data_IF_193750463533
#
_entry.id   IF_193750463533
#
_cell.length_a   1.000
_cell.length_b   1.000
_cell.length_c   1.000
_cell.angle_alpha   90.00
_cell.angle_beta   90.00
_cell.angle_gamma   90.00
#
_symmetry.space_group_name_H-M   'P 1'
#
loop_
_entity.id
_entity.type
_entity.pdbx_description
1 polymer ?
#
# COMPACT_ATOMS: atom_id res chain seq x y z
N UNK A 1 34.00 41.90 41.70
CA UNK A 1 33.96 40.80 42.73
C UNK A 1 33.01 39.81 41.52
N UNK A 2 34.10 39.19 40.90
CA UNK A 2 33.46 38.24 39.63
C UNK A 2 33.44 36.83 39.72
N UNK A 3 31.86 36.41 39.80
CA UNK A 3 31.25 35.01 39.75
C UNK A 3 30.88 34.76 38.50
N UNK A 4 31.98 33.69 37.76
CA UNK A 4 32.14 32.76 37.17
C UNK A 4 30.61 31.62 36.70
N UNK A 5 29.95 32.41 35.58
CA UNK A 5 29.07 31.28 34.60
C UNK A 5 30.07 30.32 33.75
N UNK A 6 28.98 29.10 34.28
CA UNK A 6 29.89 27.44 33.58
C UNK A 6 29.96 27.77 32.24
N UNK A 7 31.17 27.57 31.59
CA UNK A 7 30.81 26.76 30.22
C UNK A 7 30.81 25.59 29.71
N UNK A 8 29.53 25.23 28.94
CA UNK A 8 29.34 23.93 28.32
C UNK A 8 29.51 23.88 27.05
N UNK A 9 30.35 22.51 26.56
CA UNK A 9 30.11 21.80 25.68
C UNK A 9 31.73 21.83 24.93
N UNK A 10 32.09 20.69 23.73
CA UNK A 10 31.73 20.22 23.21
C UNK A 10 32.15 18.54 23.03
N UNK A 11 31.40 17.52 22.58
CA UNK A 11 31.92 16.94 21.40
C UNK A 11 32.55 15.27 21.56
N UNK A 12 32.23 14.02 21.26
CA UNK A 12 32.43 12.96 20.56
C UNK A 12 32.75 11.85 21.22
N UNK A 13 31.41 10.70 20.75
CA UNK A 13 32.08 9.81 19.96
C UNK A 13 31.18 8.84 19.84
N UNK A 14 30.93 9.04 18.21
CA UNK A 14 30.05 7.57 17.13
C UNK A 14 30.91 6.64 17.27
N UNK A 15 30.52 5.68 17.86
CA UNK A 15 30.67 4.14 17.96
C UNK A 15 29.90 3.49 16.45
N UNK A 16 31.09 3.51 15.94
CA UNK A 16 30.99 2.83 13.87
C UNK A 16 30.80 1.28 14.72
N UNK A 17 29.72 0.12 14.30
CA UNK A 17 29.82 0.13 12.73
C UNK A 17 30.63 -2.16 13.16
N UNK A 18 29.80 -2.54 13.37
CA UNK A 18 30.12 -4.17 13.23
C UNK A 18 29.22 -4.88 12.32
N UNK A 19 29.26 -4.77 11.16
CA UNK A 19 28.61 -6.06 10.56
C UNK A 19 29.52 -6.96 10.31
N UNK A 20 28.76 -8.25 10.52
CA UNK A 20 29.74 -9.39 10.69
C UNK A 20 29.15 -10.19 9.30
N UNK A 21 29.35 -10.00 7.98
CA UNK A 21 29.43 -11.26 6.80
C UNK A 21 29.97 -12.65 6.74
N UNK A 22 29.63 -13.36 7.27
CA UNK A 22 30.97 -14.33 6.60
C UNK A 22 30.24 -14.85 4.77
N UNK A 23 31.23 -15.40 4.45
CA UNK A 23 31.30 -16.20 2.53
C UNK A 23 30.02 -17.06 3.24
N UNK A 24 29.45 -17.83 2.66
CA UNK A 24 28.72 -19.30 2.61
C UNK A 24 29.18 -19.52 0.64
N UNK A 25 29.99 -20.55 0.77
CA UNK A 25 30.70 -21.23 -0.45
C UNK A 25 29.24 -21.68 -1.70
N UNK A 26 29.64 -21.44 -2.75
CA UNK A 26 28.21 -22.58 -3.70
C UNK A 26 29.32 -23.77 -4.20
N UNK A 27 28.62 -24.33 -3.74
CA UNK A 27 28.99 -25.88 -3.89
C UNK A 27 27.91 -26.33 -5.84
N UNK A 28 28.98 -26.36 -6.68
CA UNK A 28 28.48 -26.96 -8.24
C UNK A 28 27.78 -28.38 -8.03
N UNK A 29 26.77 -28.75 -8.38
CA UNK A 29 26.12 -30.04 -8.35
C UNK A 29 25.86 -30.33 -10.34
N UNK A 30 26.57 -30.82 -10.61
CA UNK A 30 26.95 -31.40 -12.17
C UNK A 30 25.49 -32.16 -13.17
N UNK A 31 25.98 -31.43 -14.12
CA UNK A 31 24.62 -31.75 -15.38
C UNK A 31 25.30 -33.48 -15.43
N UNK A 32 24.44 -34.23 -15.94
CA UNK A 32 24.14 -35.63 -16.24
C UNK A 32 23.54 -35.77 -17.62
N UNK A 33 24.30 -36.07 -18.97
CA UNK A 33 23.19 -36.27 -20.12
C UNK A 33 23.35 -37.91 -20.11
N UNK A 34 22.05 -38.34 -20.39
CA UNK A 34 21.78 -39.41 -21.06
C UNK A 34 20.57 -39.98 -21.30
N UNK A 35 19.39 -39.57 -22.28
CA UNK A 35 20.06 -40.11 -23.59
C UNK A 35 19.03 -41.10 -24.02
N UNK A 36 18.54 -41.61 -25.13
CA UNK A 36 17.94 -42.74 -26.19
C UNK A 36 16.62 -43.44 -25.20
N UNK A 37 15.65 -43.83 -25.70
CA UNK A 37 14.83 -43.74 -27.54
C UNK A 37 13.74 -43.65 -27.35
N UNK A 38 12.78 -42.91 -28.28
CA UNK A 38 11.93 -43.31 -29.31
C UNK A 38 10.68 -44.84 -28.86
N UNK A 39 9.51 -44.68 -28.54
CA UNK A 39 8.52 -45.69 -29.40
C UNK A 39 7.58 -44.72 -29.68
N UNK A 40 7.16 -44.21 -30.73
CA UNK A 40 6.06 -44.64 -31.72
C UNK A 40 4.54 -45.38 -31.57
N UNK A 41 3.70 -44.58 -32.19
CA UNK A 41 2.68 -44.81 -32.72
C UNK A 41 1.41 -44.05 -31.65
N UNK A 42 1.04 -43.12 -32.16
CA UNK A 42 -0.17 -43.41 -32.86
C UNK A 42 -1.92 -43.66 -32.18
N UNK A 43 -2.82 -42.99 -33.13
CA UNK A 43 -4.22 -43.08 -32.21
C UNK A 43 -4.79 -41.87 -31.54
N UNK A 44 -5.54 -41.28 -31.79
CA UNK A 44 -6.50 -41.10 -32.40
C UNK A 44 -7.32 -39.89 -31.95
N UNK A 45 -7.35 -39.01 -32.90
CA UNK A 45 -8.59 -37.97 -33.12
C UNK A 45 -9.88 -38.28 -33.02
N UNK A 46 -10.33 -38.44 -31.98
CA UNK A 46 -12.14 -38.75 -31.92
C UNK A 46 -12.24 -37.02 -32.00
N UNK A 47 -12.74 -36.75 -33.27
CA UNK A 47 -13.72 -35.65 -33.76
C UNK A 47 -15.06 -36.03 -33.46
N UNK A 48 -15.38 -35.62 -31.90
CA UNK A 48 -16.72 -35.93 -31.74
C UNK A 48 -17.67 -35.21 -31.56
N UNK A 49 -18.36 -36.05 -32.99
CA UNK A 49 -19.68 -35.47 -33.67
C UNK A 49 -20.80 -35.32 -32.90
N UNK A 50 -20.85 -34.01 -32.08
CA UNK A 50 -22.11 -33.54 -31.30
C UNK A 50 -23.54 -33.64 -32.13
N UNK A 51 -23.75 -34.91 -32.62
CA UNK A 51 -25.22 -35.11 -33.03
C UNK A 51 -26.54 -34.61 -31.82
N UNK A 52 -26.77 -33.14 -32.32
CA UNK A 52 -27.95 -32.82 -31.40
C UNK A 52 -29.32 -33.81 -31.29
N UNK A 53 -29.55 -34.68 -30.52
CA UNK A 53 -30.86 -35.31 -30.35
C UNK A 53 -31.40 -34.62 -29.19
N UNK A 54 -32.01 -33.54 -29.16
CA UNK A 54 -32.72 -32.94 -28.17
C UNK A 54 -34.06 -33.89 -27.67
N UNK A 55 -33.25 -34.91 -27.20
CA UNK A 55 -34.37 -35.69 -25.96
C UNK A 55 -34.79 -34.71 -24.62
N UNK A 56 -35.43 -34.62 -24.72
CA UNK A 56 -36.36 -33.79 -23.78
C UNK A 56 -36.65 -34.57 -22.71
N UNK A 57 -35.82 -35.36 -21.77
CA UNK A 57 -35.66 -35.94 -20.45
C UNK A 57 -35.30 -35.18 -19.87
N UNK A 58 -36.24 -35.01 -18.53
CA UNK A 58 -36.65 -34.02 -17.49
C UNK A 58 -35.39 -34.47 -16.62
N UNK A 59 -34.04 -34.31 -16.82
CA UNK A 59 -32.84 -34.52 -15.49
C UNK A 59 -33.08 -33.53 -14.74
N UNK A 60 -33.60 -33.88 -13.11
CA UNK A 60 -32.91 -32.56 -12.33
C UNK A 60 -31.29 -32.38 -12.27
N UNK A 61 -31.28 -30.91 -12.54
CA UNK A 61 -29.95 -30.34 -12.51
C UNK A 61 -29.74 -30.48 -11.43
N UNK A 62 -28.43 -31.03 -10.24
CA UNK A 62 -27.94 -31.04 -9.43
C UNK A 62 -27.66 -29.61 -9.74
N UNK A 63 -28.08 -28.81 -9.39
CA UNK A 63 -26.68 -27.34 -8.78
C UNK A 63 -26.07 -27.61 -7.90
N UNK A 64 -24.67 -28.05 -8.66
CA UNK A 64 -23.24 -27.78 -8.31
C UNK A 64 -23.27 -25.97 -7.52
N UNK A 65 -23.32 -26.27 -6.39
CA UNK A 65 -22.92 -24.57 -5.68
C UNK A 65 -21.73 -24.41 -5.77
N UNK A 66 -20.91 -23.99 -6.93
CA UNK A 66 -19.73 -23.58 -6.84
C UNK A 66 -19.11 -22.22 -5.75
N UNK A 67 -18.80 -22.67 -4.30
CA UNK A 67 -18.26 -21.85 -3.45
C UNK A 67 -17.08 -21.32 -3.77
N UNK A 68 -16.70 -20.43 -4.06
CA UNK A 68 -15.52 -19.68 -5.00
C UNK A 68 -15.76 -19.04 -3.07
N UNK A 69 -13.90 -18.85 -2.79
CA UNK A 69 -13.36 -18.35 -2.29
C UNK A 69 -13.71 -17.32 -1.70
N UNK A 70 -14.43 -16.63 -0.66
CA UNK A 70 -14.67 -15.34 0.06
C UNK A 70 -13.17 -14.88 0.23
N UNK A 71 -12.56 -13.88 -0.84
CA UNK A 71 -11.33 -12.98 -0.56
C UNK A 71 -11.40 -12.27 0.49
N UNK A 72 -10.75 -12.04 1.61
CA UNK A 72 -11.08 -10.92 2.78
C UNK A 72 -11.11 -9.47 1.77
N UNK A 73 -11.59 -8.40 1.92
CA UNK A 73 -12.05 -7.62 1.53
C UNK A 73 -10.75 -6.40 1.75
N UNK A 74 -9.74 -5.90 0.90
CA UNK A 74 -8.74 -4.78 1.00
C UNK A 74 -9.30 -3.48 1.83
N UNK A 75 -10.60 -3.31 0.89
CA UNK A 75 -11.39 -2.05 1.31
C UNK A 75 -12.79 -2.29 1.97
N UNK A 76 -13.16 -2.01 3.32
CA UNK A 76 -14.56 -2.41 3.66
C UNK A 76 -15.06 -1.75 3.19
N UNK A 77 -16.57 -2.60 3.32
CA UNK A 77 -17.87 -1.93 2.59
C UNK A 77 -18.43 -0.49 3.18
N UNK A 78 -18.07 -0.48 4.66
CA UNK A 78 -18.40 0.45 5.53
C UNK A 78 -17.27 0.89 6.50
N UNK A 79 -16.90 2.60 6.58
CA UNK A 79 -16.35 2.80 7.54
C UNK A 79 -17.01 3.01 8.85
N UNK A 80 -16.38 2.44 9.98
CA UNK A 80 -16.94 2.73 11.20
C UNK A 80 -16.31 4.20 11.81
N UNK A 81 -16.98 5.14 12.60
CA UNK A 81 -15.98 6.30 12.56
C UNK A 81 -14.44 6.43 13.25
N UNK A 82 -14.44 5.64 13.74
CA UNK A 82 -12.93 5.02 14.61
C UNK A 82 -12.34 4.56 13.51
N UNK A 83 -12.72 4.06 12.52
CA UNK A 83 -11.71 3.46 11.50
C UNK A 83 -10.31 3.65 11.31
N UNK A 84 -10.48 5.12 11.01
CA UNK A 84 -8.92 6.04 10.91
C UNK A 84 -8.10 5.46 11.91
N UNK A 85 -8.50 5.83 13.21
CA UNK A 85 -7.98 5.23 14.87
C UNK A 85 -7.40 3.85 14.71
N UNK A 86 -8.15 3.02 14.10
CA UNK A 86 -8.03 1.67 14.23
C UNK A 86 -6.77 1.28 13.37
N UNK A 87 -6.82 2.08 11.81
CA UNK A 87 -5.54 1.68 10.90
C UNK A 87 -4.51 2.18 11.75
N UNK A 88 -4.34 3.35 12.29
CA UNK A 88 -3.22 4.19 13.58
C UNK A 88 -2.47 2.96 13.86
N UNK A 89 -3.18 2.32 14.64
CA UNK A 89 -3.55 1.64 15.80
C UNK A 89 -2.57 0.11 15.12
N UNK A 90 -3.03 -0.08 13.99
CA UNK A 90 -2.59 -1.17 13.26
C UNK A 90 -1.51 -1.40 12.33
N UNK A 91 -0.43 -0.07 12.63
CA UNK A 91 0.64 0.45 12.15
C UNK A 91 0.55 1.21 10.98
N UNK A 92 -0.36 1.62 10.80
CA UNK A 92 -0.31 3.30 9.75
C UNK A 92 0.09 4.23 10.69
N UNK A 93 -0.02 5.67 9.77
CA UNK A 93 0.82 6.35 10.61
C UNK A 93 -0.19 8.03 9.50
N UNK A 94 -1.33 7.78 9.49
CA UNK A 94 -1.87 8.80 9.25
C UNK A 94 -1.88 9.96 10.32
N UNK A 95 -2.70 9.98 11.22
CA UNK A 95 -3.33 10.53 11.90
C UNK A 95 -1.65 11.34 12.29
N UNK A 96 -0.77 10.62 13.05
CA UNK A 96 0.32 11.18 13.73
C UNK A 96 1.47 12.64 12.68
N UNK A 97 1.32 11.88 11.05
CA UNK A 97 2.13 12.41 10.25
C UNK A 97 1.53 13.46 9.16
N UNK A 98 -0.43 13.29 9.50
CA UNK A 98 -0.73 14.39 8.43
C UNK A 98 -1.85 15.28 8.39
N UNK A 99 -2.27 14.89 10.05
CA UNK A 99 -3.40 15.70 10.43
C UNK A 99 -3.27 16.43 11.65
N UNK A 100 -3.94 18.24 10.99
CA UNK A 100 -3.85 18.87 12.08
C UNK A 100 -2.63 19.83 12.41
N UNK A 101 -1.74 19.60 11.46
CA UNK A 101 -0.54 20.33 11.66
C UNK A 101 -0.16 21.53 10.80
N UNK A 102 0.21 22.27 11.77
CA UNK A 102 0.52 23.98 11.42
C UNK A 102 1.14 24.44 10.41
N UNK A 103 1.44 25.55 9.50
CA UNK A 103 2.32 25.83 9.14
C UNK A 103 3.74 25.83 9.29
N UNK A 104 4.09 26.25 10.53
CA UNK A 104 5.50 25.70 10.64
C UNK A 104 5.81 24.74 11.54
N UNK A 105 4.75 23.00 11.41
CA UNK A 105 5.46 22.44 11.65
C UNK A 105 5.25 21.65 10.34
N UNK A 106 5.19 21.83 9.58
CA UNK A 106 5.63 21.36 8.07
C UNK A 106 6.72 22.00 7.23
N UNK A 107 6.91 23.27 7.34
CA UNK A 107 8.23 23.82 7.51
C UNK A 107 9.31 23.01 7.81
N UNK A 108 9.30 23.07 9.64
CA UNK A 108 10.31 22.14 10.03
C UNK A 108 10.40 21.15 10.01
N UNK A 109 9.49 20.15 9.11
CA UNK A 109 9.90 18.58 8.76
C UNK A 109 9.95 18.70 7.58
N UNK A 110 9.89 19.50 6.47
CA UNK A 110 11.16 19.67 5.39
C UNK A 110 12.48 20.41 5.55
N UNK A 111 12.36 20.97 6.70
CA UNK A 111 13.97 21.69 7.39
C UNK A 111 14.38 20.25 8.07
N UNK A 112 14.36 19.61 8.92
CA UNK A 112 14.78 18.35 9.66
C UNK A 112 14.91 17.23 8.93
N UNK A 113 14.34 17.11 7.67
CA UNK A 113 14.09 16.25 7.06
C UNK A 113 14.92 16.25 5.37
N UNK A 114 15.92 16.37 5.26
CA UNK A 114 16.15 16.62 3.44
C UNK A 114 15.72 15.54 2.52
N UNK A 115 15.38 14.75 2.89
CA UNK A 115 14.74 13.05 1.63
C UNK A 115 13.67 13.42 1.31
N UNK A 116 12.82 14.02 2.09
CA UNK A 116 11.24 14.56 1.42
C UNK A 116 11.27 15.83 0.57
N UNK A 117 10.70 15.88 -0.66
CA UNK A 117 10.01 17.18 -1.02
C UNK A 117 9.11 17.89 -1.12
N UNK A 118 8.04 17.38 -0.05
CA UNK A 118 7.00 18.23 0.46
C UNK A 118 6.28 17.47 1.73
N UNK A 119 5.50 18.07 2.55
CA UNK A 119 5.16 17.82 3.83
C UNK A 119 3.25 18.77 3.88
N UNK A 120 2.29 17.47 4.25
CA UNK A 120 1.22 17.76 3.94
C UNK A 120 0.55 17.55 4.95
N UNK A 121 -0.40 18.00 5.13
CA UNK A 121 -1.58 17.88 6.28
C UNK A 121 -3.29 18.34 5.77
N UNK A 122 -3.98 17.10 6.73
CA UNK A 122 -5.55 17.48 6.24
C UNK A 122 -5.61 18.38 7.45
N UNK A 123 -6.83 18.83 6.86
CA UNK A 123 -7.14 20.56 8.02
C UNK A 123 -7.56 19.88 9.51
N UNK A 124 -7.78 18.68 9.35
CA UNK A 124 -8.33 18.07 10.61
C UNK A 124 -8.43 16.80 10.71
N UNK A 125 -8.76 16.09 11.88
CA UNK A 125 -9.14 15.12 11.94
C UNK A 125 -10.85 14.57 11.22
N UNK A 126 -11.40 15.42 11.56
CA UNK A 126 -12.44 15.16 10.75
C UNK A 126 -12.39 15.06 8.72
N UNK A 127 -11.77 16.51 8.93
CA UNK A 127 -11.59 16.61 7.18
C UNK A 127 -10.85 14.83 6.65
N UNK A 128 -10.12 14.07 7.16
CA UNK A 128 -9.10 12.84 7.16
C UNK A 128 -10.59 11.88 7.12
N UNK A 129 -11.24 11.58 8.07
CA UNK A 129 -12.33 11.03 8.51
C UNK A 129 -12.94 10.66 7.31
N UNK A 130 -13.43 11.93 6.48
CA UNK A 130 -14.60 11.85 5.57
C UNK A 130 -13.87 11.61 4.34
N UNK A 131 -12.85 12.29 4.23
CA UNK A 131 -12.18 12.20 2.70
C UNK A 131 -11.34 11.00 2.33
N UNK A 132 -10.83 10.73 2.88
CA UNK A 132 -9.88 9.08 3.16
C UNK A 132 -10.85 8.12 2.23
N UNK A 133 -11.91 7.91 3.39
CA UNK A 133 -12.87 6.74 3.14
C UNK A 133 -13.46 6.92 1.44
N UNK A 134 -13.81 8.20 0.96
CA UNK A 134 -14.14 8.53 -0.03
C UNK A 134 -13.46 7.98 -0.82
N UNK A 135 -11.96 8.45 -0.99
CA UNK A 135 -10.89 8.08 -2.13
C UNK A 135 -10.88 6.64 -1.81
N UNK A 136 -11.16 6.12 -0.76
CA UNK A 136 -10.93 4.47 -1.04
C UNK A 136 -11.89 3.96 -1.45
N UNK A 137 -13.07 4.52 -1.51
CA UNK A 137 -14.32 3.65 -2.24
C UNK A 137 -14.57 3.91 -3.99
N UNK A 138 -13.87 5.32 -3.98
CA UNK A 138 -13.86 5.32 -5.24
C UNK A 138 -12.87 4.04 -6.43
N UNK A 139 -12.26 3.91 -5.33
CA UNK A 139 -10.62 2.58 -5.70
C UNK A 139 -11.06 1.23 -5.29
N UNK A 140 -12.32 1.25 -4.91
CA UNK A 140 -12.65 -0.80 -4.20
C UNK A 140 -12.23 -1.58 -5.07
N UNK A 141 -12.80 -0.93 -6.26
CA UNK A 141 -12.94 -2.33 -6.89
C UNK A 141 -11.42 -2.94 -7.24
N UNK A 142 -10.31 -1.56 -7.92
CA UNK A 142 -9.33 -1.87 -7.93
C UNK A 142 -8.28 -1.97 -6.79
N UNK A 143 -8.54 -1.65 -5.75
CA UNK A 143 -7.29 -2.07 -4.65
C UNK A 143 -7.71 -3.62 -4.06
N UNK A 144 -9.12 -4.13 -4.23
CA UNK A 144 -9.74 -5.39 -4.10
C UNK A 144 -9.42 -6.67 -4.85
N UNK A 145 -9.17 -6.06 -6.67
CA UNK A 145 -9.05 -6.72 -7.18
C UNK A 145 -6.97 -6.84 -7.42
N UNK A 146 -6.23 -5.77 -7.06
CA UNK A 146 -4.83 -5.77 -6.35
C UNK A 146 -4.44 -6.21 -5.45
N UNK A 147 -5.12 -6.68 -4.30
CA UNK A 147 -5.25 -7.12 -3.17
C UNK A 147 -5.21 -8.97 -3.16
N UNK A 148 -5.95 -9.09 -4.09
CA UNK A 148 -6.84 -10.94 -3.72
C UNK A 148 -5.74 -11.17 -4.55
N UNK A 149 -5.08 -10.59 -6.01
CA UNK A 149 -3.46 -11.05 -6.56
C UNK A 149 -3.13 -11.57 -6.18
N UNK A 150 -3.19 -13.27 -6.75
CA UNK A 150 -2.02 -14.33 -5.63
C UNK A 150 -0.38 -13.71 -5.67
N UNK A 151 -0.14 -12.73 -7.18
CA UNK A 151 0.93 -12.86 -7.48
C UNK A 151 1.60 -11.42 -6.92
N UNK A 152 0.46 -11.08 -5.74
CA UNK A 152 1.28 -9.72 -4.91
C UNK A 152 1.39 -9.80 -3.65
N UNK A 153 2.43 -9.86 -2.59
CA UNK A 153 3.08 -10.24 -2.10
C UNK A 153 2.66 -9.71 -0.75
N UNK A 154 2.24 -10.44 0.23
CA UNK A 154 2.18 -9.71 1.61
C UNK A 154 3.15 -8.89 1.92
N UNK A 155 3.05 -7.68 2.46
CA UNK A 155 3.75 -6.38 2.66
C UNK A 155 3.86 -4.93 1.16
N UNK A 156 3.37 -5.38 -0.23
CA UNK A 156 3.23 -5.01 -0.51
C UNK A 156 2.29 -3.70 -1.04
N UNK A 157 2.52 -2.45 -1.07
CA UNK A 157 1.48 -1.27 -1.16
C UNK A 157 1.19 -0.78 -2.70
N UNK A 158 0.27 -0.02 -2.39
CA UNK A 158 -0.59 0.29 -3.22
C UNK A 158 -0.82 1.93 -3.71
N UNK A 159 -0.75 3.05 -4.23
CA UNK A 159 -1.21 4.41 -4.10
C UNK A 159 -2.03 4.51 -4.65
N UNK A 160 -3.29 4.85 -4.48
CA UNK A 160 -4.25 5.86 -4.82
C UNK A 160 -4.65 7.37 -4.91
N UNK A 161 -4.92 8.00 -5.64
CA UNK A 161 -4.98 9.43 -5.80
C UNK A 161 -6.58 9.55 -6.36
N UNK A 162 -6.75 10.95 -5.04
CA UNK A 162 -8.40 11.30 -5.58
C UNK A 162 -8.42 12.50 -5.70
N UNK A 163 -9.11 13.35 -6.36
CA UNK A 163 -9.59 14.59 -6.20
C UNK A 163 -11.00 14.93 -5.73
N UNK A 164 -11.05 15.63 -4.23
CA UNK A 164 -12.26 15.48 -3.63
C UNK A 164 -13.00 17.22 -4.11
N UNK A 165 -12.32 17.80 -5.23
CA UNK A 165 -12.95 19.04 -5.08
C UNK A 165 -13.04 20.61 -4.57
N UNK A 166 -12.51 19.76 -3.43
CA UNK A 166 -12.59 21.42 -2.18
C UNK A 166 -11.63 20.97 -1.29
N UNK A 167 -11.20 22.32 -0.65
CA UNK A 167 -9.83 22.02 0.30
C UNK A 167 -10.01 20.64 1.73
N UNK A 168 -8.93 20.10 1.43
CA UNK A 168 -9.05 19.44 1.93
C UNK A 168 -7.61 19.35 3.35
N UNK A 169 -7.24 20.32 2.94
CA UNK A 169 -5.92 20.59 3.82
C UNK A 169 -4.60 21.42 2.96
N UNK A 170 -3.33 21.10 3.14
CA UNK A 170 -2.56 21.73 2.65
C UNK A 170 -1.13 21.11 2.54
N UNK A 171 -0.07 21.57 1.10
CA UNK A 171 0.81 20.66 0.84
C UNK A 171 2.19 22.10 1.65
N UNK A 172 3.16 21.97 1.92
CA UNK A 172 4.18 22.58 2.07
C UNK A 172 5.44 21.93 0.92
N UNK A 173 5.94 22.83 0.23
CA UNK A 173 7.26 22.41 -0.91
C UNK A 173 8.30 23.05 -0.64
N UNK A 174 9.23 22.57 -0.75
CA UNK A 174 11.14 23.32 -0.91
C UNK A 174 11.12 24.63 -1.85
N UNK A 175 11.65 25.49 -1.49
CA UNK A 175 12.48 25.49 -0.49
C UNK A 175 11.50 25.40 1.08
N UNK A 176 12.08 25.47 2.18
CA UNK A 176 10.92 25.58 3.53
C UNK A 176 10.91 26.66 4.15
N UNK A 177 9.51 27.44 3.52
CA UNK A 177 9.44 28.94 4.06
C UNK A 177 7.56 28.28 4.32
N UNK A 178 6.94 29.82 4.84
CA UNK A 178 5.84 29.76 5.23
C UNK A 178 5.10 30.46 3.61
N UNK A 179 5.85 30.66 3.06
CA UNK A 179 5.18 30.79 1.73
C UNK A 179 5.20 30.48 0.79
N UNK A 180 5.47 28.73 0.91
CA UNK A 180 5.81 27.55 -0.38
C UNK A 180 4.65 26.63 0.42
N UNK A 181 3.70 27.65 0.72
CA UNK A 181 2.54 26.15 1.31
C UNK A 181 0.92 26.86 0.83
N UNK A 182 0.47 25.54 -0.11
CA UNK A 182 -0.62 25.89 -1.03
C UNK A 182 -1.39 24.76 -0.29
N UNK A 183 -2.91 25.42 -0.29
CA UNK A 183 -4.38 24.91 -0.20
C UNK A 183 -4.21 23.68 -0.90
N UNK A 184 -4.76 22.20 -0.70
CA UNK A 184 -4.44 21.18 -1.65
C UNK A 184 -6.31 20.77 -1.71
N UNK A 185 -6.59 20.45 -2.99
CA UNK A 185 -7.57 19.61 -3.09
C UNK A 185 -8.04 17.97 -3.63
N UNK A 186 -6.81 17.78 -3.52
CA UNK A 186 -6.81 16.43 -3.49
C UNK A 186 -5.89 15.58 -2.66
N UNK A 187 -5.55 13.80 -2.51
CA UNK A 187 -5.11 12.85 -1.57
C UNK A 187 -4.44 11.87 -1.95
N UNK A 188 -3.25 11.22 -1.56
CA UNK A 188 -3.18 9.98 -2.56
C UNK A 188 -3.15 9.13 -0.48
N UNK A 189 -3.79 8.01 -1.08
CA UNK A 189 -4.17 7.01 -0.04
C UNK A 189 -3.14 5.83 -0.52
N UNK A 190 -2.31 5.41 0.53
CA UNK A 190 -1.31 4.36 0.66
C UNK A 190 -2.03 2.99 1.18
N UNK A 191 -2.21 1.98 0.76
CA UNK A 191 -2.88 0.87 1.17
C UNK A 191 -1.81 -0.24 1.28
N UNK A 192 -1.35 -1.00 2.63
CA UNK A 192 -0.55 -1.90 1.99
C UNK A 192 -1.14 -3.42 2.27
N UNK A 193 -1.11 -4.77 1.85
CA UNK A 193 -1.45 -5.72 1.55
C UNK A 193 -0.73 -6.43 2.95
N UNK A 194 -1.63 -6.81 3.89
CA UNK A 194 -1.21 -7.80 5.46
C UNK A 194 -1.63 -9.27 5.15
N UNK A 195 -2.48 -9.78 4.53
CA UNK A 195 -2.76 -11.03 4.47
C UNK A 195 -2.65 -11.78 3.34
N UNK A 196 -2.50 -12.83 2.84
CA UNK A 196 -2.61 -13.87 1.32
C UNK A 196 -3.94 -13.94 1.19
N UNK A 197 -5.08 -13.72 2.21
CA UNK A 197 -6.90 -13.47 1.89
C UNK A 197 -7.22 -12.34 1.28
N UNK A 198 -6.17 -10.94 1.31
CA UNK A 198 -6.37 -9.66 0.34
C UNK A 198 -6.53 -8.89 1.58
N UNK A 199 -6.59 -9.28 2.82
CA UNK A 199 -6.58 -7.49 3.99
C UNK A 199 -5.66 -6.69 3.66
N UNK A 200 -6.15 -5.62 3.79
CA UNK A 200 -5.39 -4.05 3.79
C UNK A 200 -5.37 -3.02 4.95
N UNK A 201 -3.78 -2.68 5.19
CA UNK A 201 -4.00 -1.63 6.39
C UNK A 201 -3.70 -0.50 5.40
N UNK A 202 -4.70 0.82 5.67
CA UNK A 202 -4.50 2.40 4.89
C UNK A 202 -3.15 2.63 5.76
N UNK A 203 -1.59 2.34 5.29
CA UNK A 203 -0.64 2.26 5.35
C UNK A 203 -0.67 3.97 6.03
N UNK A 204 -0.78 4.82 4.73
CA UNK A 204 -0.38 6.91 5.27
C UNK A 204 -1.65 7.04 3.83
N UNK A 205 -2.17 8.09 4.68
CA UNK A 205 -2.98 9.22 3.75
C UNK A 205 -2.70 10.53 4.12
N UNK A 206 -2.59 11.34 2.45
CA UNK A 206 -2.14 12.53 3.17
C UNK A 206 -2.32 13.50 2.12
N UNK A 207 -2.64 14.94 1.94
CA UNK A 207 -3.08 15.62 0.94
C UNK A 207 -1.85 15.89 -0.27
N UNK A 208 -1.75 16.26 -1.45
CA UNK A 208 -1.32 16.31 -2.51
C UNK A 208 -1.19 17.27 -3.28
N UNK A 209 -0.42 18.09 -3.78
CA UNK A 209 -0.90 19.37 -5.13
C UNK A 209 -1.13 18.00 -6.52
N UNK A 210 -1.97 18.70 -7.37
CA UNK A 210 -1.86 18.34 -8.72
C UNK A 210 -0.44 17.69 -8.78
N UNK A 211 -0.41 16.35 -9.57
CA UNK A 211 0.79 16.20 -10.45
C UNK A 211 0.16 17.06 -11.79
N UNK A 212 1.22 18.30 -12.01
CA UNK A 212 1.45 18.47 -13.97
C UNK A 212 2.00 17.73 -14.76
#
# INVERSE_FOLDING_TARGET
MDTTYSKGEPLHRVLQKEICVSPIQINNVPANHRGFEMLTHLHQFLAQRVRFFVFLSSMPILGFAVSQPTFAQCIPANFPPNWLQAQEQAGGHTIARHVGWTNQQLVNRLTNSPQISNASTYTNLQSATTTIPAALSSHRNNLNNWASNPNVPVGATRAVDYSVGQVVGRVAFRQPTLKNIRNSTNLRAVVRKISTTGECLLLTSYPTLNEY
#
